data_IF_306304607970
#
_entry.id   IF_306304607970
#
_cell.length_a   1.000
_cell.length_b   1.000
_cell.length_c   1.000
_cell.angle_alpha   90.00
_cell.angle_beta   90.00
_cell.angle_gamma   90.00
#
_symmetry.space_group_name_H-M   'P 1'
#
loop_
_entity.id
_entity.type
_entity.pdbx_description
1 polymer ?
#
# COMPACT_ATOMS: atom_id res chain seq x y z
N UNK A 1 8.95 0.02 -40.08
CA UNK A 1 8.91 -0.47 -38.97
C UNK A 1 7.67 -0.83 -39.01
N UNK A 2 7.32 -2.07 -38.80
CA UNK A 2 6.40 -3.05 -38.64
C UNK A 2 5.62 -3.01 -37.17
N UNK A 3 4.57 -2.51 -36.70
CA UNK A 3 3.71 -2.95 -35.34
C UNK A 3 3.80 -4.46 -35.46
N UNK A 4 4.46 -5.27 -34.01
CA UNK A 4 4.18 -6.57 -33.98
C UNK A 4 3.03 -5.64 -32.87
N UNK A 5 1.92 -6.84 -33.72
CA UNK A 5 0.83 -6.84 -32.17
C UNK A 5 0.55 -7.95 -31.57
N UNK A 6 0.58 -7.95 -30.02
CA UNK A 6 0.94 -8.95 -28.95
C UNK A 6 -0.66 -9.36 -28.60
N UNK A 7 -1.53 -10.04 -28.66
CA UNK A 7 -2.79 -10.09 -28.00
C UNK A 7 -2.30 -10.81 -27.20
N UNK A 8 -2.94 -10.71 -26.00
CA UNK A 8 -2.57 -11.24 -24.36
C UNK A 8 -4.17 -11.63 -24.00
N UNK A 9 -4.31 -13.08 -23.98
CA UNK A 9 -5.36 -13.96 -23.64
C UNK A 9 -5.20 -14.47 -22.23
N UNK A 10 -6.44 -14.13 -21.60
CA UNK A 10 -6.72 -14.84 -20.30
C UNK A 10 -5.83 -14.43 -19.45
N UNK A 11 -5.48 -13.15 -19.27
CA UNK A 11 -4.23 -12.56 -18.34
C UNK A 11 -4.85 -11.62 -17.34
N UNK A 12 -4.69 -11.36 -16.46
CA UNK A 12 -5.21 -10.44 -15.32
C UNK A 12 -5.36 -9.03 -15.63
N UNK A 13 -5.95 -7.88 -15.28
CA UNK A 13 -6.07 -6.41 -15.23
C UNK A 13 -4.70 -6.21 -14.27
N UNK A 14 -4.56 -4.84 -15.14
CA UNK A 14 -3.24 -4.16 -14.27
C UNK A 14 -3.92 -3.49 -12.81
N UNK A 15 -2.50 -3.26 -11.91
CA UNK A 15 -3.53 -3.39 -10.58
C UNK A 15 -4.85 -3.93 -10.16
N UNK A 16 -5.17 -4.94 -10.18
CA UNK A 16 -6.42 -5.58 -9.56
C UNK A 16 -6.14 -6.64 -9.01
N UNK A 17 -5.54 -6.45 -7.88
CA UNK A 17 -5.56 -7.95 -7.02
C UNK A 17 -6.83 -8.67 -6.86
N UNK A 18 -6.52 -10.32 -7.51
CA UNK A 18 -8.21 -11.36 -7.20
C UNK A 18 -8.50 -11.00 -5.46
N UNK A 19 -8.19 -10.69 -4.46
CA UNK A 19 -8.36 -10.50 -2.98
C UNK A 19 -7.96 -9.22 -2.36
N UNK A 20 -8.78 -8.81 -1.88
CA UNK A 20 -8.65 -7.40 -1.01
C UNK A 20 -9.37 -7.52 0.03
N UNK A 21 -8.36 -7.81 1.53
CA UNK A 21 -9.69 -7.79 2.25
C UNK A 21 -9.33 -6.54 3.72
N UNK A 22 -10.50 -6.23 4.36
CA UNK A 22 -10.01 -5.56 5.23
C UNK A 22 -10.93 -5.56 6.62
N UNK A 23 -10.33 -5.40 7.88
CA UNK A 23 -11.29 -4.94 9.13
C UNK A 23 -10.61 -4.38 10.31
N UNK A 24 -11.48 -4.06 11.11
CA UNK A 24 -11.48 -2.95 12.48
C UNK A 24 -11.89 -3.73 13.05
N UNK A 25 -11.27 -3.82 14.71
CA UNK A 25 -11.20 -3.60 15.62
C UNK A 25 -11.34 -2.89 17.03
N UNK A 26 -12.48 -2.09 17.19
CA UNK A 26 -12.58 -1.42 18.46
C UNK A 26 -12.51 -1.64 20.07
N UNK A 27 -11.88 -0.93 20.55
CA UNK A 27 -11.94 -0.81 21.74
C UNK A 27 -11.92 0.34 22.45
N UNK A 28 -13.14 0.37 23.47
CA UNK A 28 -13.28 1.88 24.23
C UNK A 28 -13.59 1.31 25.91
N UNK A 29 -12.11 1.81 26.16
CA UNK A 29 -12.05 1.29 27.43
C UNK A 29 -12.75 2.03 28.56
N UNK A 30 -13.13 3.54 27.97
CA UNK A 30 -13.38 4.65 28.92
C UNK A 30 -14.51 5.23 28.12
N UNK A 31 -15.45 5.39 28.52
CA UNK A 31 -16.99 6.38 27.81
C UNK A 31 -18.13 6.42 29.16
N UNK A 32 -17.67 7.94 29.48
CA UNK A 32 -18.23 8.59 30.28
C UNK A 32 -18.74 9.97 29.87
N UNK A 33 -20.07 10.99 30.35
CA UNK A 33 -20.47 11.81 30.05
C UNK A 33 -19.55 13.10 29.52
N UNK A 34 -18.09 13.06 30.24
CA UNK A 34 -17.04 14.19 30.62
C UNK A 34 -16.10 13.62 29.21
N UNK A 35 -16.48 12.14 28.62
CA UNK A 35 -14.92 12.11 28.16
C UNK A 35 -15.02 10.92 27.61
N UNK A 36 -14.28 9.96 26.12
CA UNK A 36 -14.45 8.67 25.37
C UNK A 36 -13.17 9.06 25.10
N UNK A 37 -12.41 7.36 25.73
CA UNK A 37 -11.06 6.79 24.71
C UNK A 37 -11.51 5.92 24.06
N UNK A 38 -11.08 5.96 23.07
CA UNK A 38 -10.98 4.64 22.31
C UNK A 38 -9.82 4.65 21.22
N UNK A 39 -9.47 3.11 21.17
CA UNK A 39 -9.03 2.01 20.23
C UNK A 39 -9.41 1.94 18.95
N UNK A 40 -8.44 1.96 18.07
CA UNK A 40 -8.74 1.11 16.92
C UNK A 40 -7.37 0.43 16.06
N UNK A 41 -7.38 -0.69 16.11
CA UNK A 41 -6.70 -1.80 15.45
C UNK A 41 -7.46 -2.24 13.83
N UNK A 42 -6.72 -1.12 12.97
CA UNK A 42 -7.06 -1.38 11.26
C UNK A 42 -6.22 -2.49 10.29
N UNK A 43 -6.58 -2.85 9.91
CA UNK A 43 -6.02 -4.36 9.27
C UNK A 43 -6.62 -4.31 7.68
N UNK A 44 -5.50 -4.12 6.70
CA UNK A 44 -5.73 -3.86 5.39
C UNK A 44 -5.02 -5.50 4.71
N UNK A 45 -5.34 -6.00 3.68
CA UNK A 45 -4.48 -7.11 3.27
C UNK A 45 -4.78 -6.62 1.58
N UNK A 46 -4.08 -7.07 0.99
CA UNK A 46 -3.83 -7.18 -0.57
C UNK A 46 -3.24 -8.06 -1.22
N UNK A 47 -4.03 -9.11 -1.72
CA UNK A 47 -3.25 -10.24 -2.41
C UNK A 47 -2.02 -9.43 -3.99
N UNK A 48 -1.37 -10.88 -4.41
CA UNK A 48 -0.49 -10.15 -5.15
C UNK A 48 -1.34 -9.52 -6.60
N UNK A 49 -0.66 -9.08 -7.45
CA UNK A 49 -1.23 -8.17 -8.45
C UNK A 49 -0.20 -7.75 -9.47
N UNK A 50 -0.48 -7.74 -10.30
CA UNK A 50 0.64 -7.16 -11.61
C UNK A 50 0.33 -6.12 -12.20
N UNK A 51 1.79 -5.37 -12.25
CA UNK A 51 1.50 -4.19 -12.38
C UNK A 51 1.50 -4.01 -14.53
N UNK A 52 1.15 -5.05 -15.01
CA UNK A 52 0.70 -4.86 -16.08
C UNK A 52 -0.32 -5.92 -16.87
N UNK A 53 -0.69 -5.91 -17.87
CA UNK A 53 -1.21 -6.80 -18.57
C UNK A 53 -1.19 -8.11 -19.18
N UNK A 54 0.37 -8.38 -18.71
CA UNK A 54 0.82 -9.58 -19.20
C UNK A 54 0.84 -10.54 -18.79
N UNK A 55 0.54 -10.54 -17.13
CA UNK A 55 0.48 -11.49 -16.22
C UNK A 55 1.67 -12.21 -15.81
N UNK A 56 3.10 -11.55 -16.14
CA UNK A 56 4.10 -12.16 -16.12
C UNK A 56 4.74 -12.06 -14.56
N UNK A 57 5.38 -12.62 -14.31
CA UNK A 57 6.27 -13.11 -12.55
C UNK A 57 7.33 -11.91 -12.67
N UNK A 58 7.27 -11.58 -14.06
CA UNK A 58 8.65 -10.02 -13.33
C UNK A 58 7.75 -8.64 -13.62
N UNK A 59 6.46 -8.74 -13.89
CA UNK A 59 5.87 -7.48 -13.48
C UNK A 59 4.73 -7.72 -12.64
N UNK A 60 4.98 -8.96 -11.49
CA UNK A 60 4.20 -9.01 -10.38
C UNK A 60 4.37 -8.32 -8.93
N UNK A 61 3.63 -7.71 -8.57
CA UNK A 61 3.96 -7.16 -7.02
C UNK A 61 3.16 -8.19 -6.01
N UNK A 62 4.22 -7.94 -4.78
CA UNK A 62 3.88 -9.35 -3.60
C UNK A 62 2.12 -8.77 -2.77
N UNK A 63 2.08 -10.00 -2.26
CA UNK A 63 0.75 -9.65 -1.78
C UNK A 63 1.29 -9.07 -0.38
N UNK A 64 0.79 -7.76 0.87
CA UNK A 64 0.58 -7.32 1.64
C UNK A 64 -0.23 -7.47 3.56
N UNK A 65 0.14 -7.79 4.31
CA UNK A 65 -1.07 -7.12 5.21
C UNK A 65 -0.32 -6.01 6.22
N UNK A 66 -0.87 -4.99 6.20
CA UNK A 66 0.04 -3.89 7.36
C UNK A 66 -1.47 -3.69 8.29
N UNK A 67 -1.25 -3.16 9.62
CA UNK A 67 -1.98 -3.06 10.59
C UNK A 67 -1.53 -1.81 11.19
N UNK A 68 -2.80 -0.80 11.01
CA UNK A 68 -2.62 0.69 11.62
C UNK A 68 -3.21 0.62 13.21
N UNK A 69 -2.94 1.52 13.97
CA UNK A 69 -3.57 1.90 15.27
C UNK A 69 -3.87 2.96 15.61
N UNK A 70 -5.36 3.36 16.16
CA UNK A 70 -5.58 4.61 15.89
C UNK A 70 -5.87 4.76 17.57
N UNK A 71 -5.96 6.00 17.83
CA UNK A 71 -6.42 5.77 19.60
C UNK A 71 -6.83 7.80 19.44
N UNK A 72 -8.20 7.58 19.93
CA UNK A 72 -9.00 8.94 20.04
C UNK A 72 -9.32 9.34 20.99
N UNK A 73 -8.82 10.15 21.92
CA UNK A 73 -9.44 10.26 23.31
C UNK A 73 -9.91 11.86 23.32
N UNK A 74 -11.56 11.87 24.00
CA UNK A 74 -11.99 13.04 23.81
C UNK A 74 -12.65 13.15 24.84
N UNK A 75 -12.54 14.94 25.71
CA UNK A 75 -13.09 15.41 26.70
C UNK A 75 -13.68 16.72 26.63
N UNK A 76 -14.99 16.57 27.67
CA UNK A 76 -15.97 17.68 27.45
C UNK A 76 -14.71 18.74 28.75
N UNK A 77 -15.04 19.80 28.26
CA UNK A 77 -14.03 21.18 29.11
C UNK A 77 -15.08 22.07 29.33
N UNK A 78 -14.63 23.11 30.54
CA UNK A 78 -15.26 24.35 30.66
C UNK A 78 -15.05 25.45 29.93
N UNK A 79 -13.74 25.10 29.42
CA UNK A 79 -13.61 26.42 28.41
C UNK A 79 -13.39 26.18 26.90
N UNK A 80 -13.54 24.68 26.50
CA UNK A 80 -14.38 24.65 25.13
C UNK A 80 -15.20 23.51 25.38
N UNK A 81 -16.16 23.57 24.15
CA UNK A 81 -16.84 22.76 24.52
C UNK A 81 -16.57 21.17 24.10
N UNK A 82 -15.77 20.99 23.39
CA UNK A 82 -15.04 19.34 23.28
C UNK A 82 -13.10 19.52 22.83
N UNK A 83 -12.35 19.03 23.49
CA UNK A 83 -11.48 18.82 22.82
C UNK A 83 -10.79 17.07 22.73
N UNK A 84 -10.27 16.95 21.32
CA UNK A 84 -10.39 15.70 21.27
C UNK A 84 -8.78 15.54 20.59
N UNK A 85 -7.76 14.75 21.52
CA UNK A 85 -6.43 14.49 20.85
C UNK A 85 -7.14 13.23 20.09
N UNK A 86 -6.14 12.97 18.96
CA UNK A 86 -6.15 11.43 18.19
C UNK A 86 -4.27 11.34 18.20
N UNK A 87 -4.39 10.01 17.41
CA UNK A 87 -3.24 9.54 17.41
C UNK A 87 -3.24 8.66 16.01
N UNK A 88 -2.30 8.32 15.29
CA UNK A 88 -2.77 7.57 14.69
C UNK A 88 -0.80 6.51 14.08
N UNK A 89 -0.68 5.66 14.36
CA UNK A 89 0.35 4.34 14.23
C UNK A 89 -0.01 3.90 12.99
N UNK A 90 1.11 4.23 12.28
CA UNK A 90 0.34 3.58 10.49
C UNK A 90 1.55 2.34 10.10
N UNK A 91 1.38 1.26 9.57
CA UNK A 91 2.06 -0.07 9.16
C UNK A 91 2.80 -0.22 10.72
N UNK A 92 2.08 -0.46 11.85
CA UNK A 92 2.26 -1.01 12.97
C UNK A 92 3.68 -2.48 13.02
N UNK A 93 3.65 -2.73 11.91
CA UNK A 93 4.31 -4.25 11.86
C UNK A 93 5.64 -3.71 11.19
N UNK A 94 5.95 -2.58 10.68
CA UNK A 94 6.65 -2.65 10.15
C UNK A 94 7.44 -2.61 9.18
N UNK A 95 6.30 -3.07 8.13
CA UNK A 95 6.59 -4.16 7.23
C UNK A 95 7.22 -3.35 5.64
N UNK A 96 7.80 -3.86 5.03
CA UNK A 96 8.53 -3.39 4.02
C UNK A 96 7.28 -3.54 2.23
N UNK A 97 6.90 -3.07 1.77
CA UNK A 97 5.86 -3.26 1.03
C UNK A 97 5.98 -2.49 -0.39
N UNK A 98 5.36 -2.80 -1.57
CA UNK A 98 5.04 -2.32 -2.32
C UNK A 98 3.85 -2.29 -2.91
N UNK A 99 3.21 -0.66 -3.04
CA UNK A 99 1.86 -0.56 -3.20
C UNK A 99 1.43 -0.06 -4.90
N UNK A 100 2.35 0.61 -5.39
CA UNK A 100 2.76 0.99 -6.78
C UNK A 100 3.83 1.19 -6.88
N UNK A 101 4.19 0.48 -8.72
CA UNK A 101 5.39 0.03 -9.69
C UNK A 101 4.73 0.09 -10.71
N UNK A 102 5.37 0.88 -11.52
CA UNK A 102 5.66 0.80 -13.46
C UNK A 102 7.11 -0.21 -13.91
N UNK A 103 6.41 -0.78 -15.18
CA UNK A 103 6.74 -1.34 -15.74
C UNK A 103 7.45 -1.08 -17.40
N UNK A 104 8.48 -0.86 -17.57
CA UNK A 104 8.87 -0.89 -19.13
C UNK A 104 9.44 -2.15 -19.68
N UNK A 105 8.43 -2.33 -20.98
CA UNK A 105 9.07 -3.87 -21.55
C UNK A 105 9.64 -3.63 -22.50
N UNK A 106 10.49 -4.29 -23.14
CA UNK A 106 11.02 -3.85 -24.71
C UNK A 106 12.25 -5.17 -24.69
N UNK A 107 11.86 -5.53 -26.24
CA UNK A 107 13.01 -6.45 -26.62
C UNK A 107 13.78 -6.03 -27.09
N UNK A 108 15.31 -6.47 -27.24
CA UNK A 108 16.75 -6.01 -27.62
C UNK A 108 17.56 -7.29 -27.96
N UNK A 109 18.46 -7.23 -29.32
CA UNK A 109 19.35 -8.28 -29.33
C UNK A 109 20.72 -8.21 -28.38
N UNK A 110 20.60 -6.94 -27.81
CA UNK A 110 21.64 -6.55 -27.39
C UNK A 110 21.12 -6.85 -25.49
N UNK A 111 22.05 -7.13 -24.30
CA UNK A 111 22.20 -7.55 -23.18
C UNK A 111 22.07 -6.34 -22.37
N UNK A 112 21.36 -5.75 -21.80
CA UNK A 112 20.83 -4.63 -20.91
C UNK A 112 21.14 -4.47 -19.62
N UNK A 113 21.51 -5.81 -19.18
CA UNK A 113 21.70 -6.17 -17.98
C UNK A 113 23.17 -6.14 -17.11
N UNK A 114 24.12 -5.64 -18.32
CA UNK A 114 25.47 -5.43 -18.10
C UNK A 114 25.69 -4.09 -17.76
N UNK A 115 24.78 -3.13 -17.86
CA UNK A 115 24.86 -1.63 -17.85
C UNK A 115 23.79 -1.14 -17.67
N UNK A 116 22.84 -1.42 -17.38
CA UNK A 116 21.29 -0.86 -16.89
C UNK A 116 20.88 -2.39 -15.37
N UNK A 117 21.10 -1.65 -14.31
CA UNK A 117 20.91 -2.57 -12.83
C UNK A 117 19.43 -2.16 -12.64
N UNK A 118 18.80 -2.17 -13.55
CA UNK A 118 17.14 -2.16 -13.20
C UNK A 118 16.57 -2.92 -14.56
N UNK A 119 17.60 -3.24 -15.54
CA UNK A 119 16.90 -4.15 -16.36
C UNK A 119 17.04 -5.60 -15.75
N UNK A 120 16.14 -6.57 -15.86
CA UNK A 120 15.78 -7.81 -15.97
C UNK A 120 15.79 -8.61 -17.29
N UNK A 121 16.26 -9.44 -17.36
CA UNK A 121 15.97 -10.44 -18.68
C UNK A 121 14.96 -11.30 -18.16
N UNK A 122 14.04 -11.66 -19.34
CA UNK A 122 12.90 -12.64 -18.94
C UNK A 122 13.04 -13.93 -20.13
N UNK A 123 13.72 -13.56 -21.23
CA UNK A 123 13.95 -14.94 -22.13
C UNK A 123 15.56 -15.11 -22.70
N UNK A 124 15.88 -13.79 -22.56
CA UNK A 124 17.60 -13.29 -23.38
C UNK A 124 17.33 -12.34 -24.27
N UNK A 125 16.17 -12.14 -24.92
CA UNK A 125 15.81 -10.63 -25.84
C UNK A 125 14.44 -9.85 -25.59
N UNK A 126 13.89 -10.65 -24.49
CA UNK A 126 12.41 -10.02 -23.63
C UNK A 126 13.37 -9.12 -22.28
N UNK A 127 13.10 -8.00 -21.97
CA UNK A 127 13.74 -7.46 -21.02
C UNK A 127 12.58 -6.23 -20.42
N UNK A 128 12.60 -6.04 -19.05
CA UNK A 128 11.85 -5.54 -17.84
C UNK A 128 12.62 -4.43 -17.23
N UNK A 129 12.37 -3.55 -17.13
CA UNK A 129 12.81 -2.09 -16.60
C UNK A 129 11.17 -2.11 -15.76
N UNK A 130 12.02 -2.14 -14.10
CA UNK A 130 10.94 -1.87 -12.89
C UNK A 130 10.85 -0.79 -12.23
N UNK A 131 10.36 0.33 -11.67
CA UNK A 131 10.45 1.21 -11.22
C UNK A 131 9.37 1.14 -9.95
N UNK A 132 9.76 0.45 -8.79
CA UNK A 132 8.76 0.75 -7.42
C UNK A 132 8.74 1.63 -6.22
N UNK A 133 7.52 1.87 -6.01
CA UNK A 133 6.99 3.15 -5.20
C UNK A 133 6.79 2.24 -3.38
N UNK A 134 8.16 2.13 -2.26
CA UNK A 134 7.97 1.33 -1.66
C UNK A 134 6.63 2.42 -0.49
N UNK A 135 6.65 1.75 -0.07
CA UNK A 135 5.58 2.37 0.76
C UNK A 135 6.88 3.13 2.32
N UNK A 136 6.33 3.90 3.17
CA UNK A 136 6.58 4.24 4.33
C UNK A 136 6.86 2.79 5.54
N UNK A 137 7.60 2.77 6.21
CA UNK A 137 7.69 2.45 7.49
C UNK A 137 6.26 2.65 8.54
N UNK A 138 7.07 1.86 9.44
CA UNK A 138 6.30 2.56 10.95
C UNK A 138 6.48 4.27 10.94
N UNK A 139 5.19 5.10 11.15
CA UNK A 139 4.90 6.26 11.23
C UNK A 139 4.06 6.50 11.76
N UNK A 140 3.99 8.04 12.35
CA UNK A 140 2.80 8.47 13.81
C UNK A 140 2.23 9.44 12.76
N UNK A 141 1.09 9.84 13.37
CA UNK A 141 0.42 11.29 13.41
C UNK A 141 -0.01 11.56 14.46
N UNK A 142 0.09 12.86 15.51
CA UNK A 142 -0.90 13.41 16.56
C UNK A 142 -1.61 14.47 15.79
N UNK A 143 -3.00 14.84 16.39
CA UNK A 143 -4.23 15.65 16.00
C UNK A 143 -4.27 16.23 17.41
N UNK A 144 -4.76 17.55 17.47
CA UNK A 144 -5.62 18.36 18.48
C UNK A 144 -6.38 18.90 17.81
N UNK A 145 -8.00 18.87 17.69
CA UNK A 145 -9.17 19.65 17.97
C UNK A 145 -10.03 20.07 19.00
N UNK A 146 -9.97 21.33 18.45
CA UNK A 146 -10.70 21.90 19.79
C UNK A 146 -12.34 22.62 19.05
N UNK A 147 -12.78 22.44 19.87
CA UNK A 147 -14.44 23.04 19.47
C UNK A 147 -14.43 24.29 20.42
N UNK A 148 -15.44 25.36 19.96
CA UNK A 148 -15.52 26.28 21.07
C UNK A 148 -17.38 26.16 21.05
#
# INVERSE_FOLDING_TARGET
GGKDEVTHENTDIAFSPSIIGGGQLVFTPFEKDNGKLQFALVSKYVGEQYIDNTSSEFAKLDAYLVHDLRMSYMIKSTLFKEIEISSWIRNLSNQNYISNAWVYRFNTAYDPTSYDMYANSEDGNTYNQIGAFNQAGINFFVGLKLRF
#
